data_IF_983075476422
#
_entry.id   IF_983075476422
#
_cell.length_a   1.000
_cell.length_b   1.000
_cell.length_c   1.000
_cell.angle_alpha   90.00
_cell.angle_beta   90.00
_cell.angle_gamma   90.00
#
_symmetry.space_group_name_H-M   'P 1'
#
loop_
_entity.id
_entity.type
_entity.pdbx_description
1 polymer ?
#
# COMPACT_ATOMS: atom_id res chain seq x y z
N UNK A 1 -7.58 -14.64 -14.75
CA UNK A 1 -6.21 -14.03 -14.08
C UNK A 1 -5.68 -14.82 -13.22
N UNK A 2 -3.93 -14.86 -13.47
CA UNK A 2 -3.67 -15.50 -12.74
C UNK A 2 -3.06 -15.08 -11.57
N UNK A 3 -2.47 -16.19 -10.54
CA UNK A 3 -2.76 -15.69 -9.13
C UNK A 3 -0.75 -15.10 -9.07
N UNK A 4 -0.32 -14.08 -9.05
CA UNK A 4 0.97 -13.21 -9.05
C UNK A 4 1.75 -13.86 -8.14
N UNK A 5 1.31 -14.27 -6.72
CA UNK A 5 2.09 -14.72 -5.64
C UNK A 5 2.37 -15.94 -5.55
N UNK A 6 2.13 -17.15 -6.46
CA UNK A 6 1.77 -18.59 -6.27
C UNK A 6 3.48 -18.79 -6.42
N UNK A 7 4.43 -18.55 -7.01
CA UNK A 7 5.67 -18.81 -6.77
C UNK A 7 6.43 -18.58 -5.29
N UNK A 8 5.56 -17.79 -4.67
CA UNK A 8 6.34 -16.89 -3.64
C UNK A 8 5.53 -18.34 -2.22
N UNK A 9 6.44 -17.93 -1.59
CA UNK A 9 6.27 -18.99 0.10
C UNK A 9 5.71 -17.89 0.77
N UNK A 10 5.93 -16.76 1.10
CA UNK A 10 5.86 -15.92 1.95
C UNK A 10 5.80 -14.34 1.21
N UNK A 11 4.91 -14.34 0.40
CA UNK A 11 4.83 -13.07 -0.70
C UNK A 11 4.19 -11.44 0.14
N UNK A 12 5.42 -10.71 0.59
CA UNK A 12 5.20 -9.36 0.71
C UNK A 12 4.42 -8.43 -0.44
N UNK A 13 3.34 -8.17 0.01
CA UNK A 13 1.94 -7.27 -1.07
C UNK A 13 1.91 -5.95 -0.30
N UNK A 14 2.23 -5.05 -1.46
CA UNK A 14 1.75 -3.76 -1.13
C UNK A 14 1.02 -3.05 -2.46
N UNK A 15 -0.04 -2.47 -2.34
CA UNK A 15 -1.02 -2.23 -3.24
C UNK A 15 -1.19 -0.04 -3.15
N UNK A 16 -0.46 -0.14 -4.64
CA UNK A 16 -0.53 1.39 -4.70
C UNK A 16 -1.50 1.78 -5.70
N UNK A 17 -2.29 3.08 -5.49
CA UNK A 17 -3.02 3.34 -6.39
C UNK A 17 -2.66 5.16 -6.83
N UNK A 18 -2.40 4.44 -8.26
CA UNK A 18 -1.59 5.52 -8.85
C UNK A 18 -2.73 6.63 -9.46
N UNK A 19 -1.96 7.74 -9.86
CA UNK A 19 -2.66 8.52 -10.38
C UNK A 19 -3.43 9.78 -9.61
N UNK A 20 -2.70 11.18 -10.41
CA UNK A 20 -3.33 12.47 -9.68
C UNK A 20 -4.85 12.63 -9.52
N UNK A 21 -5.45 12.00 -10.66
CA UNK A 21 -6.66 11.61 -10.81
C UNK A 21 -7.16 10.00 -10.98
N UNK A 22 -8.21 10.45 -9.35
CA UNK A 22 -8.63 8.47 -9.24
C UNK A 22 -9.98 8.41 -9.75
N UNK A 23 -10.67 9.40 -10.11
CA UNK A 23 -12.13 9.21 -11.17
C UNK A 23 -11.86 9.00 -12.41
N UNK A 24 -13.30 8.46 -13.33
CA UNK A 24 -13.03 8.76 -14.72
C UNK A 24 -13.51 9.82 -15.73
N UNK A 25 -13.15 10.59 -16.27
CA UNK A 25 -13.34 11.75 -17.11
C UNK A 25 -14.89 11.87 -16.93
N UNK A 26 -15.75 10.99 -17.48
CA UNK A 26 -17.13 11.55 -17.13
C UNK A 26 -17.86 10.83 -16.03
N UNK A 27 -16.97 10.80 -15.19
CA UNK A 27 -17.29 10.44 -13.58
C UNK A 27 -18.47 11.77 -13.09
N UNK A 28 -20.10 11.96 -12.21
CA UNK A 28 -20.57 12.63 -12.00
C UNK A 28 -19.13 13.69 -10.81
N UNK A 29 -20.03 14.82 -10.95
CA UNK A 29 -19.72 16.00 -9.83
C UNK A 29 -19.43 15.39 -8.50
N UNK A 30 -20.76 14.23 -7.88
CA UNK A 30 -20.73 13.62 -6.85
C UNK A 30 -19.29 12.47 -6.64
N UNK A 31 -19.26 11.65 -7.70
CA UNK A 31 -18.24 10.69 -7.84
C UNK A 31 -16.59 11.85 -7.57
N UNK A 32 -16.85 12.49 -8.29
CA UNK A 32 -15.20 13.13 -8.75
C UNK A 32 -14.62 13.56 -6.46
N UNK A 33 -15.98 14.46 -6.10
CA UNK A 33 -15.81 15.04 -5.03
C UNK A 33 -15.46 14.13 -3.84
N UNK A 34 -16.24 12.68 -3.89
CA UNK A 34 -16.26 11.72 -3.19
C UNK A 34 -15.16 10.93 -3.27
N UNK A 35 -14.00 11.12 -4.47
CA UNK A 35 -12.37 10.60 -4.55
C UNK A 35 -11.61 11.40 -4.14
N UNK A 36 -12.02 12.58 -4.47
CA UNK A 36 -11.19 13.74 -3.76
C UNK A 36 -10.75 14.11 -2.49
N UNK A 37 -11.85 14.19 -1.54
CA UNK A 37 -12.02 14.01 -0.23
C UNK A 37 -11.14 12.47 0.24
N UNK A 38 -11.21 11.33 -0.24
CA UNK A 38 -10.67 10.26 -0.03
C UNK A 38 -8.99 10.82 0.40
N UNK A 39 -8.60 11.17 -0.23
CA UNK A 39 -6.79 11.46 -0.13
C UNK A 39 -6.35 12.54 -0.60
N UNK A 40 -6.87 13.96 -0.24
CA UNK A 40 -6.40 15.36 -0.55
C UNK A 40 -5.06 15.27 -1.27
N UNK A 41 -4.16 14.32 -0.49
CA UNK A 41 -2.72 14.53 -1.08
C UNK A 41 -2.28 13.73 -2.18
N UNK A 42 -3.41 13.05 -2.90
CA UNK A 42 -3.32 12.50 -4.09
C UNK A 42 -2.49 13.19 -5.14
N UNK A 43 -3.71 14.47 -5.20
CA UNK A 43 -3.79 15.60 -6.36
C UNK A 43 -1.92 16.11 -6.02
N UNK A 44 -1.33 15.82 -5.38
CA UNK A 44 0.31 16.41 -5.15
C UNK A 44 1.19 15.46 -5.02
N UNK A 45 0.94 14.06 -4.43
CA UNK A 45 1.56 13.15 -4.50
C UNK A 45 1.89 12.04 -5.85
N UNK A 46 0.35 12.08 -6.35
CA UNK A 46 0.09 11.55 -7.89
C UNK A 46 -0.15 9.85 -7.17
N UNK A 47 0.26 9.43 -5.87
CA UNK A 47 -0.17 7.91 -5.68
C UNK A 47 -0.69 7.98 -4.14
N UNK A 48 -0.80 7.17 -3.43
CA UNK A 48 -1.46 6.86 -2.39
C UNK A 48 -0.76 5.01 -1.82
N UNK A 49 -0.57 4.85 -0.70
CA UNK A 49 -0.48 3.87 -0.17
C UNK A 49 -2.42 3.02 -0.04
N UNK A 50 -2.68 2.17 -0.45
CA UNK A 50 -3.59 1.62 0.04
C UNK A 50 -3.63 0.48 0.70
N UNK A 51 -2.52 -0.33 1.14
CA UNK A 51 -2.43 -1.42 1.94
C UNK A 51 -1.47 -1.91 1.76
N UNK A 52 -0.85 -3.09 2.29
CA UNK A 52 -0.13 -3.80 2.70
C UNK A 52 -0.55 -5.13 3.46
N UNK A 53 0.43 -6.39 3.00
CA UNK A 53 0.12 -7.37 3.67
C UNK A 53 2.11 -7.98 4.14
N UNK A 54 2.30 -7.98 4.74
CA UNK A 54 3.87 -8.36 4.97
C UNK A 54 4.37 -9.39 6.04
N UNK A 55 4.91 -9.85 6.13
CA UNK A 55 5.08 -10.86 7.19
C UNK A 55 6.92 -10.24 7.99
N UNK A 56 6.73 -10.17 9.16
CA UNK A 56 7.82 -9.10 10.29
C UNK A 56 8.28 -9.80 10.69
N UNK A 57 8.36 -11.54 10.74
CA UNK A 57 8.98 -12.38 11.55
C UNK A 57 9.43 -14.03 10.98
N UNK A 58 9.35 -14.96 12.27
CA UNK A 58 9.77 -16.48 11.62
C UNK A 58 7.96 -17.56 11.95
N UNK A 59 7.31 -16.29 12.63
CA UNK A 59 6.07 -17.71 12.25
C UNK A 59 5.06 -17.56 11.62
N UNK A 60 3.98 -18.27 11.43
CA UNK A 60 2.88 -17.53 10.54
C UNK A 60 1.78 -16.74 10.82
N UNK A 61 2.04 -16.37 12.52
CA UNK A 61 1.16 -15.32 12.84
C UNK A 61 1.86 -13.96 12.90
N UNK A 62 3.31 -13.94 12.54
CA UNK A 62 3.67 -12.59 12.23
C UNK A 62 3.21 -11.85 10.90
N UNK A 63 2.03 -11.64 10.71
CA UNK A 63 1.74 -11.50 9.63
C UNK A 63 1.13 -9.77 10.26
N UNK A 64 1.23 -8.21 9.17
CA UNK A 64 1.00 -7.50 9.60
C UNK A 64 0.05 -6.94 7.97
N UNK A 65 -1.30 -7.01 8.43
CA UNK A 65 -1.96 -6.21 7.69
C UNK A 65 -2.12 -4.65 7.67
N UNK A 66 -2.15 -3.89 6.75
CA UNK A 66 -2.71 -2.81 7.10
C UNK A 66 -3.68 -2.56 5.76
N UNK A 67 -4.34 -1.56 5.74
CA UNK A 67 -5.84 -1.58 5.07
C UNK A 67 -5.86 0.19 4.31
N UNK A 68 -6.87 0.24 3.78
CA UNK A 68 -6.81 1.39 2.59
C UNK A 68 -7.30 2.50 3.98
N UNK A 69 -7.53 2.15 5.52
CA UNK A 69 -7.35 3.23 6.13
C UNK A 69 -6.25 3.70 6.43
N UNK A 70 -5.39 2.94 7.20
CA UNK A 70 -3.96 3.05 6.90
C UNK A 70 -3.00 3.95 6.12
N UNK A 71 -3.49 3.62 4.85
CA UNK A 71 -2.94 4.14 3.59
C UNK A 71 -3.64 5.63 3.29
N UNK A 72 -4.56 5.79 3.55
CA UNK A 72 -5.60 6.95 3.79
C UNK A 72 -4.59 8.01 5.08
N UNK A 73 -4.37 7.49 5.71
CA UNK A 73 -3.55 8.20 7.09
C UNK A 73 -2.28 8.75 6.47
N UNK A 74 -1.61 8.05 5.57
CA UNK A 74 -0.12 8.81 5.29
C UNK A 74 -0.26 10.66 4.90
N UNK A 75 0.34 11.13 4.74
CA UNK A 75 0.49 12.24 4.11
C UNK A 75 1.96 12.74 3.91
N UNK A 76 2.25 14.10 3.47
CA UNK A 76 3.95 14.39 2.73
C UNK A 76 4.90 14.25 3.27
N UNK A 77 4.46 14.01 5.13
CA UNK A 77 5.52 14.10 6.01
C UNK A 77 6.22 12.45 6.25
N UNK A 78 5.09 11.68 6.14
CA UNK A 78 5.57 10.25 6.84
C UNK A 78 4.94 9.36 5.39
N UNK A 79 4.66 9.58 4.31
CA UNK A 79 4.56 8.61 3.24
C UNK A 79 5.48 7.81 2.54
N UNK A 80 7.08 8.29 2.98
CA UNK A 80 8.12 8.12 2.63
C UNK A 80 8.27 6.83 3.97
N UNK A 81 7.91 6.83 5.15
CA UNK A 81 8.21 6.15 6.30
C UNK A 81 6.99 4.96 5.73
N UNK A 82 6.16 5.00 5.51
CA UNK A 82 5.37 4.30 4.91
C UNK A 82 5.91 2.97 3.51
N UNK A 83 6.24 3.87 2.44
CA UNK A 83 6.97 3.10 1.51
C UNK A 83 8.35 2.17 2.50
N UNK A 84 9.14 2.91 3.18
CA UNK A 84 10.59 2.35 3.32
C UNK A 84 9.97 1.21 5.01
N UNK A 85 8.74 1.14 5.38
CA UNK A 85 8.33 0.15 6.40
C UNK A 85 8.31 -1.66 5.08
N UNK A 86 7.96 -0.93 3.92
CA UNK A 86 7.75 -2.09 3.29
C UNK A 86 8.92 -2.69 2.42
N UNK A 87 9.73 -1.66 2.35
CA UNK A 87 11.38 -1.98 1.28
C UNK A 87 12.55 -2.73 2.74
N UNK A 88 12.38 -1.84 3.81
CA UNK A 88 13.51 -1.76 4.62
C UNK A 88 12.98 -3.41 5.68
N UNK A 89 12.80 -4.44 4.25
CA UNK A 89 12.64 -5.67 5.16
C UNK A 89 13.99 -6.39 4.87
N UNK A 90 15.22 -5.20 5.42
CA UNK A 90 16.55 -5.72 6.14
C UNK A 90 16.68 -6.00 7.08
N UNK A 91 15.61 -5.64 8.18
CA UNK A 91 15.88 -6.41 8.93
C UNK A 91 14.96 -7.77 10.03
N UNK A 92 14.27 -8.11 8.35
CA UNK A 92 13.61 -9.31 8.60
C UNK A 92 13.85 -10.91 7.89
N UNK A 93 15.46 -10.62 6.99
CA UNK A 93 16.35 -11.47 6.71
C UNK A 93 16.59 -12.39 7.36
N UNK A 94 16.44 -12.58 8.99
CA UNK A 94 17.20 -13.41 9.85
C UNK A 94 16.59 -14.50 10.11
N UNK A 95 15.41 -14.59 9.54
CA UNK A 95 14.49 -16.23 9.84
C UNK A 95 15.82 -17.10 8.65
N UNK A 96 17.05 -17.74 9.06
CA UNK A 96 17.67 -18.83 8.09
C UNK A 96 16.78 -19.72 7.87
N UNK A 97 16.90 -20.85 6.79
CA UNK A 97 18.14 -20.75 6.21
C UNK A 97 18.32 -20.80 4.62
N UNK A 98 18.40 -20.25 4.01
CA UNK A 98 18.56 -20.39 2.10
C UNK A 98 19.01 -21.71 2.18
#
# INVERSE_FOLDING_TARGET
MEDLTYHYKYPCIMDIKMGRVTYDPSATKAKKLSEAVKYPEQEVLGFRLTGYRMRFGCHENDVRVRDKQWGRSRNMENIVEGLLTFVNILNLFFCGNW
#
